data_IF_701505711852
#
_entry.id   IF_701505711852
#
_cell.length_a   1.000
_cell.length_b   1.000
_cell.length_c   1.000
_cell.angle_alpha   90.00
_cell.angle_beta   90.00
_cell.angle_gamma   90.00
#
_symmetry.space_group_name_H-M   'P 1'
#
loop_
_entity.id
_entity.type
_entity.pdbx_description
1 polymer ?
#
# COMPACT_ATOMS: atom_id res chain seq x y z
N UNK A 1 2.07 -6.30 9.55
CA UNK A 1 2.52 -6.37 8.69
C UNK A 1 2.63 -4.74 8.58
N UNK A 2 3.62 -4.39 7.78
CA UNK A 2 4.18 -3.53 7.58
C UNK A 2 4.44 -3.26 5.97
N UNK A 3 3.74 -2.30 4.96
CA UNK A 3 4.16 -2.55 3.49
C UNK A 3 5.25 -0.82 3.62
N UNK A 4 5.96 -1.05 2.20
CA UNK A 4 6.72 0.24 2.05
C UNK A 4 6.11 0.39 0.36
N UNK A 5 5.45 1.39 -0.12
CA UNK A 5 5.22 1.12 -1.56
C UNK A 5 5.91 2.76 -2.70
N UNK A 6 6.83 2.29 -3.38
CA UNK A 6 7.86 3.54 -4.33
C UNK A 6 6.21 3.46 -4.82
N UNK A 7 6.38 4.70 -5.58
CA UNK A 7 5.83 5.52 -6.95
C UNK A 7 6.82 5.90 -7.88
N UNK A 8 6.19 5.78 -9.12
CA UNK A 8 6.99 6.18 -10.14
C UNK A 8 7.43 7.64 -10.13
N UNK A 9 6.54 8.55 -9.26
CA UNK A 9 6.77 9.86 -9.28
C UNK A 9 7.61 10.28 -8.03
N UNK A 10 8.76 9.19 -7.64
CA UNK A 10 9.43 9.60 -6.18
C UNK A 10 8.76 9.65 -5.22
N UNK A 11 7.63 9.60 -4.62
CA UNK A 11 7.33 9.65 -3.49
C UNK A 11 7.11 8.20 -2.80
N UNK A 12 7.09 8.37 -1.61
CA UNK A 12 7.50 6.88 -0.99
C UNK A 12 6.01 6.91 0.11
N UNK A 13 5.31 5.74 0.38
CA UNK A 13 4.23 5.86 1.44
C UNK A 13 4.40 4.31 2.07
N UNK A 14 4.76 4.31 3.50
CA UNK A 14 4.78 3.46 4.66
C UNK A 14 3.54 3.40 4.94
N UNK A 15 2.94 2.40 5.03
CA UNK A 15 1.60 1.71 5.67
C UNK A 15 1.99 0.92 6.88
N UNK A 16 1.03 0.90 8.42
CA UNK A 16 1.12 0.45 9.53
C UNK A 16 0.13 -0.66 9.30
N UNK A 17 0.11 -1.48 10.20
CA UNK A 17 -1.15 -2.69 10.34
C UNK A 17 -1.81 -3.29 9.10
N UNK A 18 -1.28 -3.39 8.31
CA UNK A 18 -1.32 -3.89 6.75
C UNK A 18 -2.24 -5.15 6.69
N UNK A 19 -3.61 -5.26 6.16
CA UNK A 19 -3.95 -6.76 6.14
C UNK A 19 -4.72 -6.91 4.81
N UNK A 20 -4.69 -8.09 4.65
CA UNK A 20 -5.56 -8.09 3.05
C UNK A 20 -5.02 -7.96 1.50
N UNK A 21 -3.52 -8.02 1.89
CA UNK A 21 -2.68 -8.07 0.84
C UNK A 21 -3.21 -9.07 -0.01
N UNK A 22 -3.58 -8.15 -1.62
CA UNK A 22 -3.89 -9.03 -2.28
C UNK A 22 -3.56 -8.39 -3.97
N UNK A 23 -2.56 -9.39 -4.36
CA UNK A 23 -2.26 -8.59 -6.03
C UNK A 23 -3.20 -8.91 -6.91
N UNK A 24 -3.67 -7.99 -7.83
CA UNK A 24 -4.46 -7.98 -9.07
C UNK A 24 -3.72 -7.79 -10.38
N UNK A 25 -4.76 -8.09 -11.35
CA UNK A 25 -4.31 -8.03 -12.79
C UNK A 25 -3.14 -6.51 -13.26
N UNK A 26 -3.65 -5.86 -12.45
CA UNK A 26 -3.48 -4.15 -12.59
C UNK A 26 -3.00 -3.79 -11.76
N UNK A 27 -2.14 -4.32 -10.38
CA UNK A 27 -2.33 -3.78 -9.27
C UNK A 27 -1.89 -4.75 -8.10
N UNK A 28 -1.95 -3.75 -7.38
CA UNK A 28 -1.78 -4.52 -5.97
C UNK A 28 -3.25 -3.95 -4.72
N UNK A 29 -3.52 -4.31 -4.09
CA UNK A 29 -4.84 -3.91 -3.00
C UNK A 29 -4.32 -4.06 -1.58
N UNK A 30 -4.51 -3.55 -0.58
CA UNK A 30 -4.62 -4.08 0.90
C UNK A 30 -5.79 -3.24 1.58
N UNK A 31 -5.63 -3.53 2.83
CA UNK A 31 -6.22 -2.73 4.10
C UNK A 31 -5.36 -2.36 4.90
N UNK A 32 -5.72 -0.89 5.70
CA UNK A 32 -4.75 -0.45 6.43
C UNK A 32 -5.52 0.33 7.57
N UNK A 33 -4.75 0.36 8.67
CA UNK A 33 -6.03 1.56 9.68
C UNK A 33 -4.32 2.34 10.20
N UNK A 34 -5.01 3.54 9.44
CA UNK A 34 -4.79 5.59 9.99
C UNK A 34 -4.05 5.23 11.20
N UNK A 35 -2.60 5.35 11.37
CA UNK A 35 -2.28 5.54 12.69
C UNK A 35 -2.48 6.33 13.47
N UNK A 36 -2.85 7.73 12.66
CA UNK A 36 -3.44 9.05 13.30
C UNK A 36 -4.91 8.62 13.83
N UNK A 37 -5.38 8.63 12.56
CA UNK A 37 -6.63 8.36 12.76
C UNK A 37 -7.37 7.78 13.10
N UNK A 38 -7.00 6.53 13.08
CA UNK A 38 -7.90 5.10 13.48
C UNK A 38 -8.79 4.58 13.09
N UNK A 39 -8.75 5.23 11.44
CA UNK A 39 -9.86 4.67 10.73
C UNK A 39 -9.26 3.75 9.41
N UNK A 40 -9.98 2.51 9.84
CA UNK A 40 -9.35 1.58 8.52
C UNK A 40 -10.25 2.03 7.48
N UNK A 41 -9.29 1.66 6.04
CA UNK A 41 -9.04 2.18 4.80
C UNK A 41 -8.77 0.84 3.86
N UNK A 42 -9.37 0.98 2.73
CA UNK A 42 -9.09 0.38 1.63
C UNK A 42 -7.86 1.05 0.42
N UNK A 43 -6.80 0.74 0.20
CA UNK A 43 -5.97 1.25 -0.44
C UNK A 43 -5.45 0.34 -1.77
N UNK A 44 -5.42 0.93 -3.13
CA UNK A 44 -5.38 0.43 -4.18
C UNK A 44 -4.36 0.89 -5.36
N UNK A 45 -3.48 0.18 -5.45
CA UNK A 45 -2.49 0.89 -6.57
C UNK A 45 -2.28 -0.20 -7.77
N UNK A 46 -1.96 0.85 -8.42
CA UNK A 46 -1.96 0.51 -9.96
C UNK A 46 -0.19 0.07 -10.37
N UNK A 47 -0.16 -0.68 -11.36
CA UNK A 47 1.49 -1.24 -11.63
C UNK A 47 2.12 0.04 -12.88
N UNK A 48 1.11 0.57 -13.27
CA UNK A 48 1.77 2.17 -13.96
C UNK A 48 2.00 3.00 -13.64
N UNK A 49 1.66 3.66 -12.00
CA UNK A 49 1.94 4.26 -10.91
C UNK A 49 2.89 4.37 -9.62
N UNK A 50 3.43 2.13 -9.69
CA UNK A 50 3.98 2.04 -8.69
C UNK A 50 5.74 1.73 -9.37
N UNK A 51 6.81 1.55 -8.79
CA UNK A 51 7.65 1.14 -9.31
C UNK A 51 8.07 0.03 -7.99
N UNK A 52 7.55 -0.26 -6.89
CA UNK A 52 7.32 -1.43 -6.22
C UNK A 52 7.28 -1.20 -5.18
N UNK A 53 7.16 -2.44 -4.10
CA UNK A 53 6.79 -2.41 -2.70
C UNK A 53 7.77 -3.13 -1.93
N UNK A 54 7.85 -2.93 -1.03
CA UNK A 54 8.65 -3.78 0.29
C UNK A 54 7.22 -4.44 1.17
N UNK A 55 7.60 -5.71 1.70
CA UNK A 55 7.12 -5.98 2.67
C UNK A 55 7.83 -5.91 4.24
N UNK A 56 7.43 -5.65 5.23
CA UNK A 56 8.46 -5.77 6.49
C UNK A 56 7.36 -6.71 7.79
#
# INVERSE_FOLDING_TARGET
MELIVFTNNGQTYHFFEVEDFKPTTTGFSFTYTGKATGVTRKAVFNNTSTAGYALV
#
